data_IF_490533619250
#
_entry.id   IF_490533619250
#
_cell.length_a   1.000
_cell.length_b   1.000
_cell.length_c   1.000
_cell.angle_alpha   90.00
_cell.angle_beta   90.00
_cell.angle_gamma   90.00
#
_symmetry.space_group_name_H-M   'P 1'
#
loop_
_entity.id
_entity.type
_entity.pdbx_description
1 polymer ?
#
# COMPACT_ATOMS: atom_id res chain seq x y z
N UNK A 1 0.23 -17.16 1.89
CA UNK A 1 1.41 -17.51 1.70
C UNK A 1 2.07 -18.70 0.75
N UNK A 2 0.81 -19.68 0.86
CA UNK A 2 0.86 -21.11 0.06
C UNK A 2 1.80 -20.86 -1.27
N UNK A 3 1.56 -19.55 -2.46
CA UNK A 3 1.43 -19.03 -3.52
C UNK A 3 2.68 -18.60 -3.59
N UNK A 4 3.46 -17.86 -2.12
CA UNK A 4 4.72 -18.10 -2.31
C UNK A 4 6.11 -18.58 -2.24
N UNK A 5 5.55 -19.57 -1.94
CA UNK A 5 6.16 -20.74 -1.24
C UNK A 5 5.96 -21.61 -2.62
N UNK A 6 5.41 -21.42 -3.07
CA UNK A 6 5.55 -22.17 -4.43
C UNK A 6 5.88 -22.02 -5.40
N UNK A 7 5.78 -20.74 -5.44
CA UNK A 7 6.56 -19.70 -6.84
C UNK A 7 8.45 -20.03 -6.32
N UNK A 8 8.60 -19.61 -4.90
CA UNK A 8 10.22 -20.24 -4.29
C UNK A 8 10.37 -21.90 -4.75
N UNK A 9 9.29 -22.87 -4.64
CA UNK A 9 9.91 -24.08 -4.77
C UNK A 9 10.41 -24.25 -6.12
N UNK A 10 9.62 -23.44 -7.29
CA UNK A 10 9.44 -23.87 -8.91
C UNK A 10 10.98 -22.74 -9.26
N UNK A 11 11.39 -21.81 -8.55
CA UNK A 11 12.31 -21.21 -8.90
C UNK A 11 13.58 -21.77 -8.48
N UNK A 12 13.65 -22.37 -7.62
CA UNK A 12 15.11 -23.71 -6.69
C UNK A 12 15.02 -24.56 -7.95
N UNK A 13 14.14 -25.10 -7.95
CA UNK A 13 14.03 -26.36 -8.84
C UNK A 13 14.35 -26.09 -10.46
N UNK A 14 14.41 -24.60 -10.87
CA UNK A 14 14.57 -24.09 -12.12
C UNK A 14 16.25 -24.01 -11.59
N UNK A 15 16.29 -24.15 -11.41
CA UNK A 15 17.71 -22.73 -10.77
C UNK A 15 17.56 -21.53 -10.65
N UNK A 16 16.68 -21.19 -10.83
CA UNK A 16 16.49 -19.33 -10.80
C UNK A 16 17.06 -18.21 -9.59
N UNK A 17 17.61 -17.18 -10.09
CA UNK A 17 18.48 -16.36 -8.75
C UNK A 17 17.00 -15.38 -8.60
N UNK A 18 16.87 -15.33 -7.18
CA UNK A 18 15.92 -14.98 -6.65
C UNK A 18 16.48 -13.41 -6.05
N UNK A 19 15.40 -12.48 -6.07
CA UNK A 19 15.39 -10.89 -5.51
C UNK A 19 14.27 -10.72 -5.26
N UNK A 20 14.43 -10.25 -3.66
CA UNK A 20 13.83 -9.68 -2.54
C UNK A 20 13.59 -8.12 -2.94
N UNK A 21 12.55 -7.54 -2.77
CA UNK A 21 12.73 -6.19 -2.99
C UNK A 21 11.56 -5.53 -2.52
N UNK A 22 11.92 -4.30 -1.14
CA UNK A 22 10.51 -4.17 -0.41
C UNK A 22 10.59 -2.79 -0.57
N UNK A 23 9.54 -2.37 -1.41
CA UNK A 23 8.74 -1.04 -1.68
C UNK A 23 8.42 -0.75 -0.58
N UNK A 24 9.05 0.17 -0.18
CA UNK A 24 8.28 1.31 0.85
C UNK A 24 7.67 2.20 0.35
N UNK A 25 5.80 2.18 0.34
CA UNK A 25 4.81 2.55 -0.16
C UNK A 25 4.37 1.79 -1.51
N UNK A 26 4.23 0.30 -1.75
CA UNK A 26 3.73 -0.45 -2.61
C UNK A 26 2.10 -0.39 -2.56
N UNK A 27 1.55 0.13 -1.22
CA UNK A 27 0.01 0.03 -0.31
C UNK A 27 0.12 1.55 -1.09
N UNK A 28 1.05 2.45 -0.81
CA UNK A 28 0.24 4.01 -1.32
C UNK A 28 -0.06 4.59 -3.13
N UNK A 29 0.46 3.19 -3.87
CA UNK A 29 0.93 3.39 -5.48
C UNK A 29 -0.55 2.56 -5.89
N UNK A 30 -1.93 1.86 -5.36
CA UNK A 30 -2.94 1.48 -5.80
C UNK A 30 -3.93 2.44 -6.34
N UNK A 31 -4.56 2.62 -7.37
CA UNK A 31 -5.54 3.08 -7.37
C UNK A 31 -7.14 2.79 -6.55
N UNK A 32 -7.43 4.10 -6.33
CA UNK A 32 -8.44 3.75 -5.40
C UNK A 32 -10.02 3.54 -6.07
N UNK A 33 -10.96 2.21 -6.20
CA UNK A 33 -12.05 1.82 -6.90
C UNK A 33 -13.67 2.81 -6.43
N UNK A 34 -12.60 2.88 -5.34
CA UNK A 34 -14.18 4.04 -4.83
C UNK A 34 -13.36 5.76 -4.04
N UNK A 35 -14.88 6.85 -3.96
CA UNK A 35 -14.15 7.69 -3.34
C UNK A 35 -13.66 7.68 -1.81
N UNK A 36 -12.33 7.64 -1.33
CA UNK A 36 -12.48 7.35 0.02
C UNK A 36 -11.86 8.89 0.57
N UNK A 37 -12.36 9.17 1.84
CA UNK A 37 -12.30 10.38 2.68
C UNK A 37 -11.64 9.83 4.05
N UNK A 38 -11.02 10.62 4.69
CA UNK A 38 -10.35 10.51 5.76
C UNK A 38 -10.09 11.40 6.74
N UNK A 39 -10.66 11.33 8.22
CA UNK A 39 -10.19 12.86 9.29
C UNK A 39 -8.62 13.13 8.90
N UNK A 40 -8.80 14.31 9.50
CA UNK A 40 -7.35 14.92 9.58
C UNK A 40 -6.67 14.59 10.69
N UNK A 41 -5.34 13.88 10.56
CA UNK A 41 -4.28 13.07 10.63
C UNK A 41 -4.17 14.03 12.17
N UNK A 42 -4.02 13.71 13.30
CA UNK A 42 -2.97 14.40 14.39
C UNK A 42 -2.26 15.07 13.38
N UNK A 43 -1.68 16.67 13.83
CA UNK A 43 -0.72 17.35 13.74
C UNK A 43 -1.15 17.82 12.30
N UNK A 44 -1.87 17.73 11.81
CA UNK A 44 -2.40 18.08 10.76
C UNK A 44 -3.85 18.48 10.40
N UNK A 45 -4.31 18.60 11.50
CA UNK A 45 -5.73 19.57 11.85
C UNK A 45 -5.48 21.06 11.45
N UNK A 46 -6.25 21.59 10.87
CA UNK A 46 -6.62 23.23 11.01
C UNK A 46 -7.34 23.69 11.28
N UNK A 47 -7.12 24.86 12.39
CA UNK A 47 -8.31 25.55 13.21
C UNK A 47 -8.74 25.97 12.33
N UNK A 48 -10.17 25.43 13.42
CA UNK A 48 -11.60 26.47 12.48
C UNK A 48 -12.03 25.35 11.25
N UNK A 49 -11.35 24.39 10.68
CA UNK A 49 -11.89 23.32 9.77
C UNK A 49 -12.04 21.90 10.25
N UNK A 50 -11.81 21.82 11.42
CA UNK A 50 -11.51 20.77 12.74
C UNK A 50 -12.77 19.61 11.79
N UNK A 51 -13.58 19.94 11.57
CA UNK A 51 -14.44 18.89 10.47
C UNK A 51 -14.74 18.70 9.49
N UNK A 52 -13.53 18.93 8.61
CA UNK A 52 -13.37 18.80 7.17
C UNK A 52 -12.74 17.48 7.35
N UNK A 53 -12.49 16.95 5.95
CA UNK A 53 -12.24 15.28 5.66
C UNK A 53 -10.92 15.83 4.74
N UNK A 54 -9.89 14.92 4.45
CA UNK A 54 -9.28 14.93 3.04
C UNK A 54 -9.39 13.93 2.24
N UNK A 55 -9.59 14.18 1.03
CA UNK A 55 -10.07 12.85 0.49
C UNK A 55 -8.66 12.20 -0.44
N UNK A 56 -8.63 11.21 -0.14
CA UNK A 56 -7.49 10.35 -0.28
C UNK A 56 -7.37 9.62 -2.17
N UNK A 57 -6.40 10.00 -2.65
CA UNK A 57 -6.40 10.17 -4.01
C UNK A 57 -5.67 8.95 -4.12
N UNK A 58 -4.94 8.07 -3.67
CA UNK A 58 -4.13 6.98 -3.88
C UNK A 58 -4.47 6.23 -2.73
N UNK A 59 -4.63 4.53 -2.95
CA UNK A 59 -4.47 3.93 -2.14
C UNK A 59 -3.55 4.10 -0.89
N UNK A 60 -3.95 3.78 0.06
CA UNK A 60 -3.06 3.52 1.55
C UNK A 60 -1.73 2.11 1.28
#
# INVERSE_FOLDING_TARGET
MESVRLLLAVAAHAGWSVHHMDVKSAFLNGELAEEVYVQQPPGFVIDGQEHKVYRLRKAL
#
